data_IF_583456951871
#
_entry.id   IF_583456951871
#
_cell.length_a   1.000
_cell.length_b   1.000
_cell.length_c   1.000
_cell.angle_alpha   90.00
_cell.angle_beta   90.00
_cell.angle_gamma   90.00
#
_symmetry.space_group_name_H-M   'P 1'
#
loop_
_entity.id
_entity.type
_entity.pdbx_description
1 polymer ?
#
# COMPACT_ATOMS: atom_id res chain seq x y z
N UNK A 1 -81.47 22.39 2.30
CA UNK A 1 -81.77 22.96 3.89
C UNK A 1 -80.38 22.38 3.83
N UNK A 2 -79.06 23.48 3.93
CA UNK A 2 -78.64 24.74 5.51
C UNK A 2 -78.52 23.45 6.62
N UNK A 3 -76.89 23.26 6.93
CA UNK A 3 -76.46 24.42 7.69
C UNK A 3 -74.85 24.00 7.51
N UNK A 4 -74.45 25.70 7.95
CA UNK A 4 -73.24 26.07 7.45
C UNK A 4 -72.84 25.54 9.40
N UNK A 5 -71.55 25.28 9.66
CA UNK A 5 -70.73 25.56 10.65
C UNK A 5 -69.36 25.39 10.93
N UNK A 6 -69.04 26.71 10.97
CA UNK A 6 -67.37 27.16 11.07
C UNK A 6 -66.12 26.26 11.92
N UNK A 7 -65.43 25.92 11.88
CA UNK A 7 -64.57 25.28 13.13
C UNK A 7 -62.83 25.81 12.81
N UNK A 8 -62.60 26.86 12.83
CA UNK A 8 -61.29 27.03 13.50
C UNK A 8 -60.02 26.62 13.55
N UNK A 9 -59.22 27.49 12.69
CA UNK A 9 -57.92 26.38 12.82
C UNK A 9 -57.18 26.95 14.08
N UNK A 10 -56.07 25.85 14.21
CA UNK A 10 -55.11 26.00 15.06
C UNK A 10 -54.00 26.05 14.59
N UNK A 11 -53.14 26.41 13.91
CA UNK A 11 -52.06 26.38 13.89
C UNK A 11 -50.91 26.38 14.49
N UNK A 12 -50.87 25.63 14.78
CA UNK A 12 -49.54 24.65 16.50
C UNK A 12 -48.21 24.89 15.31
N UNK A 13 -47.42 26.12 15.33
CA UNK A 13 -46.12 26.23 14.41
C UNK A 13 -44.78 25.41 15.68
N UNK A 14 -44.93 24.23 15.44
CA UNK A 14 -43.88 23.45 15.81
C UNK A 14 -42.32 24.00 15.51
N UNK A 15 -41.49 24.68 16.18
CA UNK A 15 -40.62 25.20 15.60
C UNK A 15 -40.04 23.82 16.55
N UNK A 16 -38.93 23.17 14.91
CA UNK A 16 -38.01 22.23 15.04
C UNK A 16 -36.74 22.81 15.12
N UNK A 17 -36.07 23.14 16.38
CA UNK A 17 -34.75 23.62 16.55
C UNK A 17 -34.18 22.50 16.13
N UNK A 18 -33.28 22.57 14.74
CA UNK A 18 -32.11 21.73 14.60
C UNK A 18 -30.94 21.88 15.32
N UNK A 19 -31.03 21.40 16.18
CA UNK A 19 -29.43 21.74 16.93
C UNK A 19 -28.44 20.74 16.21
N UNK A 20 -27.66 21.88 15.47
CA UNK A 20 -26.28 21.01 14.50
C UNK A 20 -25.43 21.21 15.71
N UNK A 21 -26.01 19.77 16.35
CA UNK A 21 -24.44 19.02 17.06
C UNK A 21 -23.33 18.69 16.07
N UNK A 22 -22.37 20.11 16.04
CA UNK A 22 -21.03 19.40 15.59
C UNK A 22 -20.32 18.88 16.57
N UNK A 23 -20.55 17.51 16.28
CA UNK A 23 -19.87 16.40 16.28
C UNK A 23 -18.38 16.42 16.09
N UNK A 24 -17.37 17.07 16.77
CA UNK A 24 -16.07 16.91 16.81
C UNK A 24 -16.05 15.42 16.57
N UNK A 25 -15.94 15.05 14.92
CA UNK A 25 -15.23 14.55 13.97
C UNK A 25 -13.90 13.71 14.81
N UNK A 26 -13.74 13.30 15.80
CA UNK A 26 -12.41 12.61 16.37
C UNK A 26 -12.26 12.17 14.76
N UNK A 27 -11.32 12.38 14.56
CA UNK A 27 -10.39 11.91 12.86
C UNK A 27 -9.47 10.90 14.29
N UNK A 28 -10.04 10.15 13.79
CA UNK A 28 -9.85 8.76 14.18
C UNK A 28 -8.53 8.08 13.24
N UNK A 29 -7.55 8.39 13.43
CA UNK A 29 -6.57 7.90 11.96
C UNK A 29 -7.02 6.07 12.38
N UNK A 30 -7.78 6.04 11.35
CA UNK A 30 -7.74 4.31 11.69
C UNK A 30 -6.59 3.94 11.24
N UNK A 31 -6.30 2.87 11.93
CA UNK A 31 -4.96 1.96 11.83
C UNK A 31 -5.16 1.05 10.45
N UNK A 32 -4.95 1.73 9.13
CA UNK A 32 -4.92 0.50 8.62
C UNK A 32 -4.46 -0.99 8.17
N UNK A 33 -3.25 -1.02 9.29
CA UNK A 33 -2.65 -1.71 9.51
C UNK A 33 -3.41 -2.91 10.41
N UNK A 34 -4.24 -2.50 11.16
CA UNK A 34 -5.67 -3.51 12.10
C UNK A 34 -6.31 -3.77 10.97
N UNK A 35 -6.55 -2.87 9.69
CA UNK A 35 -7.71 -3.16 9.01
C UNK A 35 -7.06 -4.41 8.14
N UNK A 36 -6.34 -4.77 7.73
CA UNK A 36 -5.56 -5.23 6.55
C UNK A 36 -5.02 -6.74 7.05
N UNK A 37 -4.73 -6.77 8.83
CA UNK A 37 -4.25 -7.60 9.39
C UNK A 37 -5.81 -8.24 9.21
N UNK A 38 -7.15 -8.04 9.53
CA UNK A 38 -8.43 -8.05 10.16
C UNK A 38 -9.01 -8.92 8.48
N UNK A 39 -8.34 -8.60 7.45
CA UNK A 39 -8.79 -8.63 6.21
C UNK A 39 -8.27 -10.22 5.55
N UNK A 40 -6.63 -10.40 6.07
CA UNK A 40 -6.04 -11.26 5.66
C UNK A 40 -6.38 -12.24 6.68
N UNK A 41 -6.41 -12.39 8.10
CA UNK A 41 -7.00 -13.53 9.23
C UNK A 41 -8.25 -13.78 8.58
N UNK A 42 -9.25 -12.94 7.89
CA UNK A 42 -10.66 -13.77 7.47
C UNK A 42 -10.40 -14.77 6.13
N UNK A 43 -8.80 -14.39 5.77
CA UNK A 43 -8.54 -14.84 4.16
C UNK A 43 -7.64 -16.25 4.61
N UNK A 44 -7.43 -16.53 6.17
CA UNK A 44 -6.76 -18.02 6.54
C UNK A 44 -4.92 -17.58 6.11
N UNK A 45 -4.83 -16.03 5.71
CA UNK A 45 -3.54 -15.64 5.34
C UNK A 45 -2.95 -15.06 6.62
N UNK A 46 -2.63 -16.26 7.46
CA UNK A 46 -2.16 -16.14 9.01
C UNK A 46 -0.51 -15.55 9.51
N UNK A 47 0.14 -16.35 8.59
CA UNK A 47 1.74 -15.85 8.72
C UNK A 47 2.13 -14.83 7.89
N UNK A 48 0.57 -14.12 7.33
CA UNK A 48 1.32 -12.78 6.47
C UNK A 48 1.40 -11.76 7.90
N UNK A 49 2.55 -11.18 8.08
CA UNK A 49 2.53 -9.58 8.80
C UNK A 49 2.43 -8.57 8.21
N UNK A 50 1.91 -7.70 9.04
CA UNK A 50 1.57 -6.42 8.46
C UNK A 50 2.06 -5.25 9.24
N UNK A 51 3.00 -4.02 8.60
CA UNK A 51 3.25 -3.18 9.30
C UNK A 51 3.06 -1.77 8.20
N UNK A 52 2.64 -0.54 8.91
CA UNK A 52 2.07 0.64 8.84
C UNK A 52 3.47 1.53 8.67
N UNK A 53 3.97 2.05 7.65
CA UNK A 53 4.24 3.65 7.76
C UNK A 53 3.96 4.84 6.90
N UNK A 54 3.56 5.26 8.16
CA UNK A 54 2.56 6.92 8.19
C UNK A 54 3.16 7.80 7.31
N UNK A 55 4.48 7.82 7.23
CA UNK A 55 5.61 9.01 7.03
C UNK A 55 5.59 8.43 5.19
N UNK A 56 5.92 7.51 5.09
CA UNK A 56 5.95 6.98 3.24
C UNK A 56 4.43 6.65 2.95
N UNK A 57 3.10 6.48 3.58
CA UNK A 57 1.89 6.31 3.44
C UNK A 57 2.12 4.74 2.90
N UNK A 58 2.63 3.97 3.52
CA UNK A 58 2.93 2.73 2.49
C UNK A 58 2.31 1.78 3.98
N UNK A 59 2.24 0.67 3.53
CA UNK A 59 1.67 -0.77 4.21
C UNK A 59 2.48 -2.19 3.53
N UNK A 60 3.76 -2.22 4.25
CA UNK A 60 4.41 -3.46 4.40
C UNK A 60 3.90 -5.14 4.23
N UNK A 61 3.75 -5.96 3.71
CA UNK A 61 3.30 -7.22 3.31
C UNK A 61 4.75 -8.53 3.85
N UNK A 62 4.63 -8.90 5.11
CA UNK A 62 6.35 -9.51 4.93
C UNK A 62 5.67 -11.18 5.99
N UNK A 63 6.35 -11.87 5.99
CA UNK A 63 6.22 -13.39 6.10
C UNK A 63 6.39 -14.65 4.63
N UNK A 64 5.82 -15.44 5.37
CA UNK A 64 5.78 -16.54 4.16
C UNK A 64 4.37 -17.11 3.84
N UNK A 65 4.27 -17.59 2.66
CA UNK A 65 3.37 -18.35 2.32
C UNK A 65 3.47 -19.71 1.24
N UNK A 66 2.72 -20.83 0.92
CA UNK A 66 3.14 -21.85 0.69
C UNK A 66 2.85 -21.63 -0.78
N UNK A 67 2.48 -20.63 -2.04
CA UNK A 67 1.90 -20.20 -3.21
C UNK A 67 2.03 -19.26 -3.54
N UNK A 68 2.31 -18.94 -5.47
CA UNK A 68 2.21 -17.45 -5.26
C UNK A 68 0.87 -17.11 -5.58
N UNK A 69 -0.37 -18.10 -5.49
CA UNK A 69 -1.22 -17.78 -5.32
C UNK A 69 -1.55 -16.84 -3.96
N UNK A 70 -0.98 -17.65 -3.05
CA UNK A 70 -1.35 -16.80 -1.85
C UNK A 70 -0.64 -15.59 -1.64
N UNK A 71 0.07 -15.02 -2.18
CA UNK A 71 0.84 -14.27 -1.99
C UNK A 71 0.73 -13.36 -3.35
N UNK A 72 -0.23 -13.36 -4.26
CA UNK A 72 -1.59 -12.28 -5.06
C UNK A 72 -2.22 -12.52 -4.21
N UNK A 73 -3.22 -13.05 -3.37
CA UNK A 73 -4.28 -13.00 -2.81
C UNK A 73 -4.24 -11.76 -1.80
N UNK A 74 -2.49 -11.78 -0.50
CA UNK A 74 -2.51 -11.20 0.21
C UNK A 74 -2.22 -9.69 -0.19
N UNK A 75 -1.83 -9.84 -1.57
CA UNK A 75 -1.31 -8.18 -2.11
C UNK A 75 -2.50 -7.45 -2.21
N UNK A 76 -3.67 -8.33 -2.94
CA UNK A 76 -5.22 -7.90 -3.37
C UNK A 76 -5.88 -8.23 -2.38
N UNK A 77 -5.94 -8.44 -1.39
CA UNK A 77 -6.82 -8.30 -0.34
C UNK A 77 -6.57 -7.13 0.54
N UNK A 78 -5.09 -6.70 0.96
CA UNK A 78 -4.28 -5.47 1.61
C UNK A 78 -4.87 -4.79 1.27
N UNK A 79 -4.52 -4.61 -0.36
CA UNK A 79 -4.74 -3.21 -0.87
C UNK A 79 -6.51 -2.67 -1.28
N UNK A 80 -7.45 -3.72 -1.01
CA UNK A 80 -8.79 -3.36 -0.62
C UNK A 80 -9.37 -2.23 0.50
N UNK A 81 -8.29 -3.48 1.17
CA UNK A 81 -8.35 -2.64 3.15
C UNK A 81 -7.53 -1.74 3.30
N UNK A 82 -6.66 -1.62 2.53
CA UNK A 82 -5.32 -0.13 3.17
C UNK A 82 -6.26 1.24 2.77
N UNK A 83 -6.93 1.20 2.11
CA UNK A 83 -7.38 2.47 1.75
C UNK A 83 -6.36 2.93 0.76
N UNK A 84 -5.89 4.72 0.59
CA UNK A 84 -5.12 5.29 -0.69
C UNK A 84 -4.03 4.74 -0.19
N UNK A 85 -3.28 4.02 1.24
CA UNK A 85 -2.08 3.38 1.18
C UNK A 85 -1.48 2.55 0.14
N UNK A 86 -0.06 3.05 -0.20
CA UNK A 86 0.66 1.99 -1.40
C UNK A 86 1.11 0.44 -0.50
N UNK A 87 0.54 -0.56 -1.20
CA UNK A 87 0.86 -2.19 -0.64
C UNK A 87 2.32 -2.46 -0.72
N UNK A 88 3.29 -2.73 -0.48
CA UNK A 88 4.72 -2.95 -0.61
C UNK A 88 4.65 -4.65 0.18
N UNK A 89 4.62 -5.68 -1.30
CA UNK A 89 3.94 -7.15 -0.87
C UNK A 89 5.34 -8.16 -1.38
N UNK A 90 6.42 -8.15 0.18
CA UNK A 90 7.42 -8.64 0.50
C UNK A 90 7.23 -9.99 0.99
N UNK A 91 5.82 -10.70 0.42
CA UNK A 91 5.51 -11.71 1.29
C UNK A 91 6.40 -13.13 0.26
N UNK A 92 7.39 -13.82 1.18
CA UNK A 92 8.07 -14.87 0.57
C UNK A 92 7.25 -15.90 0.05
N UNK A 93 7.56 -16.86 -1.12
CA UNK A 93 6.63 -17.92 -1.49
C UNK A 93 7.40 -19.26 -0.77
N UNK A 94 7.06 -19.93 -0.09
CA UNK A 94 7.87 -21.26 0.43
C UNK A 94 6.94 -22.16 0.56
N UNK A 95 7.07 -22.98 -1.14
CA UNK A 95 6.70 -24.12 -0.94
C UNK A 95 6.63 -25.53 0.32
N UNK A 96 5.36 -26.06 0.69
CA UNK A 96 5.49 -27.37 1.64
C UNK A 96 6.92 -28.04 1.57
N UNK A 97 7.67 -28.70 2.30
CA UNK A 97 8.53 -29.13 1.84
C UNK A 97 10.01 -28.69 0.99
N UNK A 98 9.76 -27.55 0.68
CA UNK A 98 11.12 -26.67 0.16
C UNK A 98 11.31 -25.42 0.20
N UNK A 99 11.46 -25.01 1.83
CA UNK A 99 11.19 -23.90 2.18
C UNK A 99 12.59 -23.43 2.25
N UNK A 100 13.92 -24.39 2.65
CA UNK A 100 15.53 -23.64 2.41
C UNK A 100 15.51 -23.20 1.02
N UNK A 101 15.19 -23.88 0.32
CA UNK A 101 15.71 -24.15 -1.44
C UNK A 101 14.75 -22.43 -2.14
N UNK A 102 13.52 -22.44 -1.74
CA UNK A 102 13.19 -21.43 -2.23
C UNK A 102 13.49 -20.07 -1.47
N UNK A 103 13.68 -20.00 0.07
CA UNK A 103 14.57 -18.77 0.37
C UNK A 103 15.60 -18.41 -0.12
N UNK A 104 16.66 -19.65 -0.71
CA UNK A 104 17.59 -19.38 -1.40
C UNK A 104 17.84 -18.52 -2.36
N UNK A 105 16.59 -19.69 -3.41
CA UNK A 105 16.31 -18.94 -4.97
C UNK A 105 15.76 -17.72 -4.49
N UNK A 106 15.24 -17.16 -3.81
CA UNK A 106 14.99 -15.60 -3.44
C UNK A 106 16.18 -14.40 -3.24
N UNK A 107 16.58 -15.08 -2.10
CA UNK A 107 17.62 -13.90 -1.98
C UNK A 107 18.82 -13.89 -3.54
N UNK A 108 18.68 -14.99 -3.70
CA UNK A 108 19.86 -14.89 -5.16
C UNK A 108 18.90 -13.24 -5.91
N UNK A 109 17.80 -14.50 -6.34
CA UNK A 109 17.18 -13.23 -7.17
C UNK A 109 17.56 -11.85 -7.28
N UNK A 110 16.75 -11.60 -5.74
CA UNK A 110 16.86 -10.21 -5.01
C UNK A 110 18.61 -9.61 -5.07
N UNK A 111 19.59 -10.15 -5.04
CA UNK A 111 21.16 -9.90 -5.65
C UNK A 111 21.22 -9.67 -6.86
N UNK A 112 20.66 -10.51 -7.69
CA UNK A 112 20.79 -10.03 -8.70
C UNK A 112 19.86 -9.22 -9.45
N UNK A 113 18.56 -8.76 -8.52
CA UNK A 113 17.84 -7.59 -9.34
C UNK A 113 18.70 -6.25 -8.67
N UNK A 114 18.90 -6.18 -7.69
CA UNK A 114 20.01 -5.21 -6.94
C UNK A 114 21.60 -4.86 -7.91
N UNK A 115 21.58 -5.79 -8.50
CA UNK A 115 23.20 -5.85 -9.36
C UNK A 115 22.94 -5.40 -10.70
N UNK A 116 21.81 -5.93 -11.36
CA UNK A 116 21.25 -5.29 -12.43
C UNK A 116 20.86 -3.95 -12.25
N UNK A 117 19.87 -3.55 -11.39
CA UNK A 117 19.37 -2.31 -11.37
C UNK A 117 20.70 -0.79 -11.29
N UNK A 118 21.76 -1.55 -10.71
CA UNK A 118 22.95 -0.79 -10.39
C UNK A 118 23.52 -0.49 -11.53
N UNK A 119 23.29 -1.68 -12.51
CA UNK A 119 24.13 -1.24 -13.89
C UNK A 119 23.69 -0.51 -14.66
N UNK A 120 22.20 -0.55 -14.03
CA UNK A 120 21.73 0.02 -15.32
C UNK A 120 21.55 1.64 -15.36
N UNK A 121 21.22 2.20 -13.71
CA UNK A 121 21.32 3.09 -12.90
C UNK A 121 22.68 4.01 -13.72
N UNK A 122 23.87 3.28 -13.65
CA UNK A 122 25.19 3.67 -13.95
C UNK A 122 25.02 3.82 -15.70
N UNK A 123 24.66 2.79 -16.79
CA UNK A 123 23.98 3.03 -18.61
C UNK A 123 23.32 4.14 -18.56
N UNK A 124 22.41 4.46 -17.64
CA UNK A 124 21.66 5.96 -17.67
C UNK A 124 21.89 7.29 -17.19
N UNK A 125 23.32 7.33 -16.50
CA UNK A 125 24.01 7.81 -15.93
C UNK A 125 23.37 9.11 -14.51
N UNK A 126 22.52 7.91 -14.05
CA UNK A 126 22.03 8.13 -12.90
C UNK A 126 22.90 7.72 -11.46
N UNK A 127 23.55 6.84 -12.13
CA UNK A 127 24.96 6.36 -10.58
C UNK A 127 25.46 7.81 -9.77
N UNK A 128 25.81 8.76 -10.25
CA UNK A 128 26.08 10.05 -9.48
C UNK A 128 24.83 10.63 -8.36
N UNK A 129 23.32 9.96 -8.39
CA UNK A 129 22.43 10.74 -7.63
C UNK A 129 22.43 9.85 -6.51
N UNK A 130 21.55 10.10 -5.33
CA UNK A 130 21.62 10.03 -3.98
C UNK A 130 20.29 8.63 -4.31
N UNK A 131 20.24 7.66 -4.70
CA UNK A 131 19.30 6.56 -5.39
C UNK A 131 19.65 5.50 -4.18
N UNK A 132 19.26 5.26 -3.51
CA UNK A 132 19.08 3.72 -2.39
C UNK A 132 18.11 2.91 -3.01
N UNK A 133 18.32 1.77 -3.23
CA UNK A 133 17.51 0.60 -3.36
C UNK A 133 17.58 -0.85 -2.68
N UNK A 134 16.38 -1.26 -2.61
CA UNK A 134 16.39 -2.37 -1.73
C UNK A 134 15.55 -3.55 -2.12
N UNK A 135 15.99 -4.78 -2.59
CA UNK A 135 15.12 -6.15 -3.38
C UNK A 135 14.94 -6.72 -2.06
N UNK A 136 13.55 -7.14 -2.46
CA UNK A 136 13.03 -8.47 -1.34
C UNK A 136 12.09 -8.86 -1.90
N UNK A 137 11.70 -10.48 -2.14
CA UNK A 137 11.23 -11.57 -2.93
C UNK A 137 10.17 -10.81 -3.86
N UNK A 138 11.11 -10.07 -4.98
CA UNK A 138 10.95 -9.09 -6.08
C UNK A 138 10.31 -7.76 -6.34
N UNK A 139 10.14 -7.18 -5.04
CA UNK A 139 9.75 -6.31 -4.53
C UNK A 139 11.21 -5.30 -4.43
N UNK A 140 11.10 -4.20 -5.51
CA UNK A 140 12.51 -3.18 -5.33
C UNK A 140 11.74 -1.80 -4.96
N UNK A 141 12.32 -1.59 -4.00
CA UNK A 141 11.79 -0.19 -3.13
C UNK A 141 12.85 0.38 -3.59
N UNK A 142 12.53 1.89 -4.31
CA UNK A 142 13.59 3.29 -4.44
C UNK A 142 13.43 4.30 -3.63
N UNK A 143 14.60 5.07 -2.94
CA UNK A 143 14.34 5.69 -1.52
C UNK A 143 15.79 6.30 -1.83
N UNK A 144 15.44 7.94 -1.53
CA UNK A 144 16.63 8.80 -1.22
C UNK A 144 16.25 9.73 -2.02
N UNK A 145 17.38 10.56 -2.90
CA UNK A 145 16.93 11.93 -3.47
C UNK A 145 17.27 12.38 -5.19
N UNK A 146 16.64 13.09 -5.94
CA UNK A 146 17.32 13.82 -7.16
C UNK A 146 16.79 14.62 -7.14
N UNK A 147 17.53 15.31 -8.23
CA UNK A 147 17.25 16.98 -8.78
C UNK A 147 16.16 17.59 -9.66
N UNK A 148 15.76 16.24 -9.73
CA UNK A 148 14.05 16.75 -10.68
C UNK A 148 13.69 15.29 -10.59
N UNK A 149 11.89 16.02 -11.38
CA UNK A 149 10.99 14.90 -11.53
C UNK A 149 11.39 13.63 -12.63
N UNK A 150 11.95 14.43 -13.58
CA UNK A 150 12.57 13.09 -14.75
C UNK A 150 13.26 12.51 -14.06
N UNK A 151 14.00 12.72 -13.77
CA UNK A 151 15.23 11.92 -12.91
C UNK A 151 14.58 10.51 -12.24
N UNK A 152 13.24 11.11 -11.03
CA UNK A 152 12.62 10.10 -10.27
C UNK A 152 12.00 8.98 -11.75
N UNK A 153 11.18 9.42 -12.42
CA UNK A 153 10.97 8.78 -13.69
C UNK A 153 11.49 7.87 -14.05
N UNK A 154 12.71 8.75 -14.49
CA UNK A 154 13.66 7.38 -15.26
C UNK A 154 14.33 6.96 -14.21
N UNK A 155 14.70 7.07 -13.40
CA UNK A 155 14.86 5.90 -11.71
C UNK A 155 13.48 4.63 -11.57
N UNK A 156 12.42 5.08 -12.16
CA UNK A 156 11.24 4.37 -11.79
C UNK A 156 11.17 3.05 -13.22
N UNK A 157 11.52 3.63 -14.20
CA UNK A 157 11.25 3.22 -15.52
C UNK A 157 12.55 1.91 -15.68
N UNK A 158 13.10 2.30 -15.24
CA UNK A 158 14.82 1.60 -15.24
C UNK A 158 14.48 0.37 -14.49
N UNK A 159 14.25 0.92 -13.01
CA UNK A 159 13.74 -0.53 -11.89
C UNK A 159 12.37 -1.42 -12.37
N UNK A 160 11.36 -1.10 -13.50
CA UNK A 160 10.59 -2.13 -14.28
C UNK A 160 11.10 -2.58 -14.93
N UNK A 161 12.60 -2.45 -15.88
CA UNK A 161 12.80 -2.59 -16.97
C UNK A 161 13.96 -4.07 -16.36
N UNK A 162 14.03 -4.24 -15.29
CA UNK A 162 14.92 -4.81 -14.45
C UNK A 162 14.08 -6.48 -14.45
N UNK A 163 14.99 -7.36 -15.01
CA UNK A 163 14.53 -8.98 -15.16
C UNK A 163 14.01 -9.46 -13.67
N UNK A 164 13.23 -10.07 -13.38
CA UNK A 164 12.31 -10.83 -12.39
C UNK A 164 11.75 -9.69 -10.90
N UNK A 165 11.80 -8.47 -11.39
CA UNK A 165 11.36 -7.11 -10.79
C UNK A 165 9.70 -7.60 -11.03
N UNK A 166 9.00 -7.92 -9.55
CA UNK A 166 7.49 -7.92 -9.85
C UNK A 166 6.84 -6.93 -9.46
N UNK A 167 7.40 -6.02 -8.34
CA UNK A 167 6.70 -4.67 -8.25
C UNK A 167 7.87 -3.71 -7.87
N UNK A 168 7.71 -2.41 -8.12
CA UNK A 168 8.43 -1.36 -7.75
C UNK A 168 7.64 -0.51 -7.06
N UNK A 169 8.24 0.27 -5.60
CA UNK A 169 7.79 1.29 -5.00
C UNK A 169 8.79 2.63 -4.99
N UNK A 170 8.23 3.25 -6.02
CA UNK A 170 8.98 4.92 -5.54
C UNK A 170 8.93 5.45 -5.26
N UNK A 171 9.68 5.58 -3.71
CA UNK A 171 9.88 6.75 -3.09
C UNK A 171 10.89 7.88 -2.87
N UNK A 172 11.72 7.83 -3.71
CA UNK A 172 12.43 8.88 -4.32
C UNK A 172 12.13 10.66 -4.34
N UNK A 173 12.53 11.04 -3.71
CA UNK A 173 12.26 12.52 -3.13
C UNK A 173 12.82 13.19 -4.31
N UNK A 174 12.25 14.49 -4.83
CA UNK A 174 12.78 15.39 -5.12
C UNK A 174 13.27 16.60 -4.55
N UNK A 175 14.58 16.76 -4.56
CA UNK A 175 15.58 17.68 -3.71
C UNK A 175 15.96 19.42 -4.78
N UNK A 176 15.61 20.11 -4.58
CA UNK A 176 15.79 21.55 -5.38
C UNK A 176 17.29 21.95 -4.90
#
# INVERSE_FOLDING_TARGET
MRNKTLGLLAIVSLALGIAIACSKQSSHSVAYEDEVKNALTQAELTDVKVSEDKDKNTITLSGSVHSEQAKEDAGRISQQAAGSRTIVNEVSVQPVGAEAEAKTVANNTDDAIEKNYKAALTAHGLAKQDINYDAKNGVLVLTGSVKSPPQRQEAQKIAQAVPNVQQVVNQIEVKR
#
